data_IF_213298565728
#
_entry.id   IF_213298565728
#
_cell.length_a   1.000
_cell.length_b   1.000
_cell.length_c   1.000
_cell.angle_alpha   90.00
_cell.angle_beta   90.00
_cell.angle_gamma   90.00
#
_symmetry.space_group_name_H-M   'P 1'
#
loop_
_entity.id
_entity.type
_entity.pdbx_description
1 polymer ?
#
# COMPACT_ATOMS: atom_id res chain seq x y z
N UNK A 1 -13.80 0.37 11.12
CA UNK A 1 -14.51 -0.26 10.26
C UNK A 1 -15.47 0.79 9.33
N UNK A 2 -15.42 0.68 7.82
CA UNK A 2 -16.16 1.39 7.11
C UNK A 2 -17.54 1.07 5.97
N UNK A 3 -18.09 1.65 6.48
CA UNK A 3 -19.59 1.30 5.22
C UNK A 3 -19.65 1.52 4.45
N UNK A 4 -19.47 0.78 3.13
CA UNK A 4 -19.28 1.03 1.96
C UNK A 4 -20.64 1.23 1.21
N UNK A 5 -21.98 0.58 1.85
CA UNK A 5 -22.92 0.67 1.03
C UNK A 5 -24.20 1.48 1.87
N UNK A 6 -24.30 2.37 2.99
CA UNK A 6 -25.17 2.27 4.03
C UNK A 6 -26.50 2.98 3.13
N UNK A 7 -26.81 2.96 2.22
CA UNK A 7 -28.30 3.48 1.39
C UNK A 7 -29.09 1.78 0.64
N UNK A 8 -27.72 1.07 0.43
CA UNK A 8 -28.30 -0.51 0.28
C UNK A 8 -28.96 -1.13 1.78
N UNK A 9 -27.98 -1.01 2.91
CA UNK A 9 -28.62 -1.63 4.11
C UNK A 9 -29.88 -0.42 4.35
N UNK A 10 -30.32 0.54 3.93
CA UNK A 10 -31.71 1.09 4.43
C UNK A 10 -32.78 0.58 3.30
N UNK A 11 -32.38 0.25 1.97
CA UNK A 11 -33.30 -0.30 1.13
C UNK A 11 -33.56 -1.80 1.71
N UNK A 12 -33.06 -2.50 1.82
CA UNK A 12 -32.93 -3.77 2.56
C UNK A 12 -33.90 -3.74 4.22
N UNK A 13 -33.13 -2.97 4.53
CA UNK A 13 -34.53 -2.35 5.89
C UNK A 13 -35.94 -2.37 5.30
N UNK A 14 -36.18 -1.49 4.56
CA UNK A 14 -37.25 -1.10 3.97
C UNK A 14 -38.14 -1.92 2.98
N UNK A 15 -37.26 -2.82 2.23
CA UNK A 15 -38.20 -4.13 1.88
C UNK A 15 -38.42 -5.25 3.03
N UNK A 16 -37.87 -5.49 3.62
CA UNK A 16 -37.95 -6.36 5.04
C UNK A 16 -38.99 -5.61 5.50
N UNK A 17 -39.32 -4.58 5.73
CA UNK A 17 -40.56 -4.31 6.55
C UNK A 17 -41.79 -4.09 5.57
N UNK A 18 -41.69 -3.90 4.38
CA UNK A 18 -42.88 -4.08 3.43
C UNK A 18 -43.22 -5.37 3.55
N UNK A 19 -42.38 -6.46 3.34
CA UNK A 19 -42.34 -7.61 3.45
C UNK A 19 -43.47 -8.52 4.48
N UNK A 20 -42.76 -8.03 5.92
CA UNK A 20 -43.71 -8.05 7.02
C UNK A 20 -45.04 -7.33 7.35
N UNK A 21 -45.12 -6.21 6.53
CA UNK A 21 -46.18 -5.61 7.05
C UNK A 21 -47.38 -6.80 5.92
N UNK A 22 -47.10 -6.40 4.51
CA UNK A 22 -47.97 -7.31 3.80
C UNK A 22 -48.43 -9.00 3.77
N UNK A 23 -47.11 -9.87 4.74
CA UNK A 23 -47.13 -10.61 5.65
C UNK A 23 -48.27 -10.66 6.39
N UNK A 24 -48.29 -10.13 7.32
CA UNK A 24 -48.88 -9.87 8.72
C UNK A 24 -50.49 -9.64 8.17
N UNK A 25 -50.82 -8.37 7.18
CA UNK A 25 -51.85 -7.77 6.55
C UNK A 25 -52.55 -9.65 5.75
N UNK A 26 -51.78 -10.07 5.26
CA UNK A 26 -52.61 -10.89 4.18
C UNK A 26 -52.54 -12.14 5.56
N UNK A 27 -52.21 -12.32 6.86
CA UNK A 27 -52.57 -13.13 8.19
C UNK A 27 -53.91 -12.86 8.05
N UNK A 28 -53.98 -11.54 8.65
CA UNK A 28 -55.09 -10.53 9.57
C UNK A 28 -56.54 -10.79 7.72
N UNK A 29 -56.35 -11.05 6.71
CA UNK A 29 -56.90 -11.06 5.77
C UNK A 29 -57.41 -12.60 5.47
N UNK A 30 -57.05 -13.38 5.76
CA UNK A 30 -57.19 -14.59 5.53
C UNK A 30 -58.35 -15.11 6.95
N UNK A 31 -57.47 -14.48 8.18
CA UNK A 31 -58.59 -14.96 9.24
C UNK A 31 -59.90 -13.97 9.32
N UNK A 32 -59.31 -12.59 9.19
CA UNK A 32 -61.08 -12.36 8.50
C UNK A 32 -62.18 -12.81 7.60
N UNK A 33 -61.75 -13.86 6.44
CA UNK A 33 -62.09 -14.24 5.38
C UNK A 33 -62.39 -15.86 6.11
N UNK A 34 -61.66 -16.47 7.12
CA UNK A 34 -62.42 -17.59 7.34
C UNK A 34 -63.27 -17.33 8.63
N UNK A 35 -63.51 -16.41 9.22
CA UNK A 35 -64.39 -16.06 10.33
C UNK A 35 -65.66 -15.82 9.68
N UNK A 36 -65.58 -15.01 8.28
CA UNK A 36 -67.20 -14.71 7.44
C UNK A 36 -67.47 -16.22 6.74
N UNK A 37 -67.20 -17.20 6.98
CA UNK A 37 -67.70 -18.65 6.40
C UNK A 37 -68.85 -18.86 6.67
N UNK A 38 -68.85 -19.41 8.01
CA UNK A 38 -70.02 -19.82 8.80
C UNK A 38 -69.94 -19.15 10.01
N UNK A 39 -71.44 -18.70 9.88
CA UNK A 39 -72.21 -18.00 11.25
C UNK A 39 -72.62 -18.67 11.97
N UNK A 40 -72.91 -20.08 11.85
CA UNK A 40 -73.61 -20.94 12.89
C UNK A 40 -72.46 -22.53 13.55
N UNK A 41 -71.64 -22.10 13.30
CA UNK A 41 -70.78 -22.80 14.32
C UNK A 41 -70.14 -21.87 15.59
N UNK A 42 -70.97 -22.94 16.46
CA UNK A 42 -70.57 -22.50 17.95
C UNK A 42 -69.10 -22.38 18.32
N UNK A 43 -69.16 -21.38 18.57
CA UNK A 43 -67.47 -21.18 19.39
C UNK A 43 -67.48 -21.57 20.28
N UNK A 44 -66.96 -22.63 20.78
CA UNK A 44 -66.21 -23.34 22.11
C UNK A 44 -64.83 -22.20 22.30
N UNK A 45 -64.85 -22.31 23.76
CA UNK A 45 -63.83 -21.36 24.71
C UNK A 45 -62.75 -22.61 24.78
N UNK A 46 -61.30 -22.53 24.43
CA UNK A 46 -60.57 -23.92 24.67
C UNK A 46 -59.92 -23.29 26.46
N UNK A 47 -60.21 -22.18 26.54
CA UNK A 47 -59.36 -21.82 27.70
C UNK A 47 -59.27 -22.90 28.78
N UNK A 48 -60.83 -23.19 29.39
CA UNK A 48 -60.88 -24.27 30.08
C UNK A 48 -60.13 -25.32 30.23
N UNK A 49 -59.54 -26.20 28.47
CA UNK A 49 -59.04 -27.19 28.68
C UNK A 49 -57.69 -27.09 27.95
N UNK A 50 -57.39 -25.46 28.19
CA UNK A 50 -55.94 -25.47 28.06
C UNK A 50 -55.31 -24.78 29.84
N UNK A 51 -55.97 -24.61 30.56
CA UNK A 51 -55.86 -24.86 31.97
C UNK A 51 -55.14 -25.95 32.58
N UNK A 52 -55.43 -27.24 31.71
CA UNK A 52 -54.81 -28.33 32.75
C UNK A 52 -53.43 -28.36 32.60
N UNK A 53 -52.90 -28.91 34.19
CA UNK A 53 -51.63 -28.88 34.36
C UNK A 53 -50.21 -29.01 33.09
N UNK A 54 -50.65 -30.10 32.72
CA UNK A 54 -50.08 -30.44 31.86
C UNK A 54 -50.24 -29.77 29.74
N UNK A 55 -51.16 -29.21 29.81
CA UNK A 55 -51.01 -28.40 29.08
C UNK A 55 -50.89 -26.64 29.12
N UNK A 56 -51.12 -26.39 30.22
CA UNK A 56 -50.43 -24.98 30.34
C UNK A 56 -48.77 -24.66 30.38
N UNK A 57 -48.14 -26.66 30.63
CA UNK A 57 -46.66 -26.45 30.80
C UNK A 57 -46.22 -26.67 29.37
N UNK A 58 -46.63 -27.26 28.49
CA UNK A 58 -46.50 -27.29 26.91
C UNK A 58 -46.99 -26.22 26.33
N UNK A 59 -47.84 -25.70 26.54
CA UNK A 59 -48.45 -24.12 25.44
C UNK A 59 -47.25 -22.94 26.27
N UNK A 60 -46.72 -23.13 27.83
CA UNK A 60 -45.66 -22.47 28.00
C UNK A 60 -44.72 -22.64 27.17
N UNK A 61 -44.19 -23.87 27.01
CA UNK A 61 -42.56 -24.26 26.31
C UNK A 61 -42.74 -24.27 24.93
N UNK A 62 -43.99 -23.88 24.61
CA UNK A 62 -44.15 -23.82 23.13
C UNK A 62 -44.13 -21.96 23.07
N UNK A 63 -44.94 -21.27 24.11
CA UNK A 63 -44.43 -20.27 23.50
C UNK A 63 -43.14 -19.35 23.78
N UNK A 64 -42.36 -20.46 25.06
CA UNK A 64 -40.96 -20.11 25.07
C UNK A 64 -40.18 -20.18 23.57
N UNK A 65 -39.98 -21.41 22.99
CA UNK A 65 -39.47 -21.78 21.51
C UNK A 65 -39.66 -20.99 20.45
N UNK A 66 -41.06 -20.35 20.44
CA UNK A 66 -41.45 -19.77 19.79
C UNK A 66 -41.16 -17.90 19.60
N UNK A 67 -40.68 -17.73 20.68
CA UNK A 67 -39.71 -16.32 21.20
C UNK A 67 -38.96 -16.64 20.91
N UNK A 68 -37.92 -17.32 20.91
CA UNK A 68 -36.27 -17.90 20.60
C UNK A 68 -36.18 -17.80 19.83
N UNK A 69 -37.02 -18.56 18.24
CA UNK A 69 -36.79 -18.80 16.85
C UNK A 69 -37.09 -17.31 16.25
N UNK A 70 -38.57 -16.55 17.11
CA UNK A 70 -38.32 -15.16 16.31
C UNK A 70 -37.15 -14.14 16.33
N UNK A 71 -36.68 -14.79 17.58
CA UNK A 71 -35.31 -13.69 18.40
C UNK A 71 -34.77 -13.83 17.59
N UNK A 72 -34.09 -15.13 17.52
CA UNK A 72 -32.95 -15.21 16.32
C UNK A 72 -33.27 -15.16 14.83
N UNK A 73 -34.36 -15.40 14.47
CA UNK A 73 -34.68 -14.64 12.50
C UNK A 73 -34.49 -13.10 12.96
N UNK A 74 -34.94 -12.55 14.11
CA UNK A 74 -34.49 -10.93 14.07
C UNK A 74 -33.40 -10.53 14.03
N UNK A 75 -32.50 -11.40 14.69
CA UNK A 75 -30.84 -11.39 14.90
C UNK A 75 -30.37 -11.35 13.21
N UNK A 76 -31.01 -12.45 13.04
CA UNK A 76 -30.69 -13.19 11.20
C UNK A 76 -30.45 -11.93 10.51
N UNK A 77 -31.94 -11.68 10.32
CA UNK A 77 -32.21 -10.45 9.34
C UNK A 77 -31.26 -9.11 9.48
N UNK A 78 -30.94 -8.68 11.20
CA UNK A 78 -30.53 -7.86 11.15
C UNK A 78 -28.72 -7.84 10.80
N UNK A 79 -28.17 -9.04 11.08
CA UNK A 79 -27.10 -9.57 10.61
C UNK A 79 -26.79 -9.58 9.02
N UNK A 80 -28.05 -9.89 8.26
CA UNK A 80 -27.97 -9.92 6.96
C UNK A 80 -28.02 -8.52 5.94
N UNK A 81 -28.61 -7.44 6.85
CA UNK A 81 -28.93 -6.52 6.78
C UNK A 81 -27.44 -5.53 6.81
N UNK A 82 -26.84 -5.53 8.06
CA UNK A 82 -25.78 -5.45 8.13
C UNK A 82 -24.47 -5.64 6.75
N UNK A 83 -24.32 -6.66 6.40
CA UNK A 83 -23.43 -7.60 5.48
C UNK A 83 -24.01 -6.79 4.14
N UNK A 84 -25.15 -6.64 3.67
CA UNK A 84 -25.66 -5.98 2.46
C UNK A 84 -24.98 -4.66 2.65
N UNK A 85 -24.86 -4.15 3.86
CA UNK A 85 -23.55 -2.49 4.08
C UNK A 85 -21.95 -3.11 3.73
N UNK A 86 -21.77 -4.22 3.83
CA UNK A 86 -20.45 -4.36 3.23
C UNK A 86 -19.47 -3.53 4.07
N UNK A 87 -19.71 -4.43 5.43
CA UNK A 87 -18.24 -3.66 6.33
C UNK A 87 -16.66 -4.09 5.95
N UNK A 88 -16.30 -3.05 5.51
CA UNK A 88 -14.77 -3.16 5.55
C UNK A 88 -13.89 -2.49 6.16
N UNK A 89 -12.70 -2.90 6.41
CA UNK A 89 -11.50 -2.57 6.78
C UNK A 89 -10.57 -2.14 5.93
N UNK A 90 -9.73 -1.31 6.25
CA UNK A 90 -8.96 -0.84 5.45
C UNK A 90 -7.72 -1.06 5.92
N UNK A 91 -6.75 -1.57 5.56
CA UNK A 91 -5.43 -2.05 6.19
C UNK A 91 -4.33 -0.79 5.72
N UNK A 92 -4.67 0.24 5.83
CA UNK A 92 -4.09 1.45 5.21
C UNK A 92 -2.55 1.96 4.80
N UNK A 93 -1.96 0.89 5.90
CA UNK A 93 -0.29 1.09 6.01
C UNK A 93 -0.54 -0.06 5.26
N UNK A 94 -0.26 -1.41 5.32
CA UNK A 94 -0.23 -2.62 4.21
C UNK A 94 -0.27 -2.22 2.94
N UNK A 95 -1.05 -1.73 2.41
CA UNK A 95 -1.60 -1.04 1.01
C UNK A 95 -0.74 -0.28 0.26
N UNK A 96 -0.59 1.11 1.89
CA UNK A 96 0.22 2.13 0.87
C UNK A 96 1.83 1.41 0.77
N UNK A 97 2.32 0.65 1.59
CA UNK A 97 3.60 0.30 1.47
C UNK A 97 3.49 -0.38 0.57
N UNK A 98 3.00 -1.80 -0.23
CA UNK A 98 2.28 -2.30 -1.11
C UNK A 98 2.32 -1.68 -2.84
N UNK A 99 2.21 -0.36 -2.37
CA UNK A 99 1.79 0.67 -4.12
C UNK A 99 2.94 1.67 -4.03
N UNK A 100 3.95 1.07 -3.57
CA UNK A 100 5.26 2.33 -3.60
C UNK A 100 6.74 1.70 -4.62
N UNK A 101 7.11 2.19 -5.50
CA UNK A 101 8.89 1.81 -5.69
C UNK A 101 9.56 3.01 -5.94
N UNK A 102 10.96 2.24 -5.11
CA UNK A 102 11.78 3.29 -4.64
C UNK A 102 12.92 2.74 -5.58
N UNK A 103 13.62 3.98 -6.13
CA UNK A 103 15.08 2.77 -6.67
C UNK A 103 16.20 3.78 -6.45
N UNK A 104 17.09 3.03 -5.67
CA UNK A 104 18.19 3.39 -5.16
C UNK A 104 19.32 3.74 -6.19
N UNK A 105 19.56 5.40 -6.39
CA UNK A 105 20.10 5.65 -7.74
C UNK A 105 21.64 5.84 -6.89
N UNK A 106 22.98 5.59 -7.27
CA UNK A 106 24.23 5.57 -6.64
C UNK A 106 25.40 6.38 -7.72
N UNK A 107 25.69 7.62 -7.59
CA UNK A 107 26.72 7.34 -8.24
C UNK A 107 28.37 7.21 -7.65
N UNK A 108 28.88 6.69 -8.82
CA UNK A 108 30.10 5.91 -8.56
C UNK A 108 31.15 6.20 -9.09
N UNK A 109 31.10 7.34 -9.40
CA UNK A 109 32.82 8.09 -9.57
C UNK A 109 33.87 8.49 -9.01
N UNK A 110 35.11 8.72 -9.54
CA UNK A 110 35.97 8.61 -8.67
C UNK A 110 35.82 9.42 -7.20
N UNK A 111 35.24 10.58 -7.22
CA UNK A 111 34.94 11.70 -6.45
C UNK A 111 34.32 10.95 -4.93
N UNK A 112 33.06 10.08 -5.18
CA UNK A 112 32.22 9.52 -4.30
C UNK A 112 32.86 8.26 -3.90
N UNK A 113 33.27 7.78 -4.58
CA UNK A 113 33.49 6.20 -4.41
C UNK A 113 34.23 6.20 -2.62
N UNK A 114 35.31 7.22 -2.36
CA UNK A 114 35.26 7.00 -0.70
C UNK A 114 34.04 6.74 -0.13
N UNK A 115 33.31 7.22 0.18
CA UNK A 115 32.00 7.26 0.26
C UNK A 115 30.91 6.24 0.44
N UNK A 116 30.78 5.85 -1.14
CA UNK A 116 29.62 4.81 -1.17
C UNK A 116 29.63 3.79 -0.55
N UNK A 117 30.15 3.03 0.22
CA UNK A 117 30.20 2.31 0.90
C UNK A 117 29.54 2.58 2.71
N UNK A 118 29.28 3.95 2.97
CA UNK A 118 28.55 4.60 3.95
C UNK A 118 27.42 5.06 3.33
N UNK A 119 27.29 5.42 1.99
CA UNK A 119 26.01 5.51 1.29
C UNK A 119 24.98 4.19 1.16
N UNK A 120 25.80 2.93 0.97
CA UNK A 120 25.45 1.67 1.08
C UNK A 120 25.05 1.74 2.00
N UNK A 121 25.72 1.44 3.40
CA UNK A 121 25.35 1.42 4.61
C UNK A 121 23.98 1.86 5.14
N UNK A 122 23.87 3.56 4.60
CA UNK A 122 22.32 4.17 4.68
C UNK A 122 21.15 3.78 3.78
N UNK A 123 21.61 3.01 2.54
CA UNK A 123 20.63 2.27 2.37
C UNK A 123 20.28 1.00 2.90
N UNK A 124 20.76 0.21 3.19
CA UNK A 124 21.17 -0.88 4.06
C UNK A 124 19.84 -0.45 5.11
N UNK A 125 20.16 0.36 5.73
CA UNK A 125 19.15 1.61 6.73
C UNK A 125 17.93 1.75 6.49
N UNK A 126 18.09 1.75 5.40
CA UNK A 126 16.55 2.64 5.16
C UNK A 126 15.95 1.53 4.48
N UNK A 127 16.26 0.37 3.81
CA UNK A 127 15.60 -0.96 3.29
C UNK A 127 15.14 -1.20 4.71
N UNK A 128 15.63 -1.29 5.81
CA UNK A 128 15.21 -2.50 7.03
C UNK A 128 14.19 -1.74 8.02
N UNK A 129 13.71 -0.31 7.07
CA UNK A 129 12.70 0.49 7.14
C UNK A 129 11.23 0.23 6.84
N UNK A 130 11.61 -0.69 5.48
CA UNK A 130 10.81 -0.20 4.44
C UNK A 130 9.67 -1.54 4.70
N UNK A 131 8.57 -2.16 4.19
CA UNK A 131 7.29 -3.29 4.36
C UNK A 131 6.62 -3.04 3.22
N UNK A 132 6.91 -3.79 1.85
CA UNK A 132 6.08 -4.17 0.87
C UNK A 132 5.71 -3.07 0.07
N UNK A 133 6.94 -1.91 -0.30
CA UNK A 133 7.92 -1.77 -1.71
C UNK A 133 8.36 -2.20 -2.21
N UNK A 134 8.74 -1.95 -3.50
CA UNK A 134 9.50 -2.44 -4.09
C UNK A 134 10.44 -1.86 -4.32
N UNK A 135 11.90 -1.91 -4.29
CA UNK A 135 13.42 -1.77 -4.30
C UNK A 135 14.00 -2.25 -5.87
N UNK A 136 14.53 -1.09 -6.60
CA UNK A 136 15.53 -1.56 -7.15
C UNK A 136 16.44 -0.61 -6.97
N UNK A 137 17.61 -0.87 -7.66
CA UNK A 137 18.95 -0.17 -7.34
C UNK A 137 19.74 -0.12 -8.73
N UNK A 138 20.09 1.41 -9.40
CA UNK A 138 21.28 1.67 -10.28
C UNK A 138 22.47 2.29 -9.58
N UNK A 139 23.48 1.88 -10.23
CA UNK A 139 24.91 3.19 -10.24
C UNK A 139 25.01 3.19 -11.51
N UNK A 140 25.85 4.71 -10.90
CA UNK A 140 26.17 5.53 -12.50
C UNK A 140 27.40 5.96 -12.43
N UNK A 141 27.91 6.71 -13.30
CA UNK A 141 28.96 7.70 -13.63
C UNK A 141 29.22 8.05 -14.77
N UNK A 142 29.87 7.74 -15.64
CA UNK A 142 29.87 8.11 -17.00
C UNK A 142 28.45 7.53 -18.01
N UNK A 143 27.94 5.95 -18.17
CA UNK A 143 27.42 5.77 -18.12
C UNK A 143 26.62 4.64 -17.22
N UNK A 144 25.47 3.87 -17.09
CA UNK A 144 24.44 3.43 -15.85
C UNK A 144 24.35 1.88 -15.98
N UNK A 145 24.47 1.55 -15.11
CA UNK A 145 24.07 -0.13 -14.65
C UNK A 145 23.35 -0.11 -13.72
N UNK A 146 22.19 -1.08 -13.99
CA UNK A 146 21.40 -1.35 -13.33
C UNK A 146 21.63 -2.50 -12.63
N UNK A 147 21.89 -2.56 -11.29
CA UNK A 147 22.35 -3.61 -9.75
C UNK A 147 21.49 -4.96 -9.26
N UNK A 148 19.85 -3.72 -9.79
CA UNK A 148 19.19 -4.79 -9.47
C UNK A 148 17.91 -4.15 -10.28
N UNK A 149 17.22 -5.09 -10.74
CA UNK A 149 15.82 -4.36 -10.91
C UNK A 149 14.58 -4.20 -9.73
N UNK A 150 13.56 -3.36 -9.55
CA UNK A 150 12.58 -3.12 -9.04
C UNK A 150 12.12 -4.59 -8.20
N UNK A 151 12.24 -4.76 -7.24
CA UNK A 151 11.78 -6.19 -6.52
C UNK A 151 11.01 -5.99 -5.16
N UNK A 152 10.09 -7.11 -4.44
CA UNK A 152 9.98 -7.13 -3.37
C UNK A 152 10.00 -7.84 -2.24
N UNK A 153 11.38 -8.44 -3.26
CA UNK A 153 12.34 -9.74 -2.49
C UNK A 153 13.68 -9.05 -1.21
N UNK A 154 13.21 -8.57 -0.20
CA UNK A 154 14.04 -7.96 1.24
C UNK A 154 15.49 -8.94 1.28
N UNK A 155 15.22 -10.15 1.28
CA UNK A 155 16.43 -10.79 1.74
C UNK A 155 17.49 -10.87 0.48
N UNK A 156 16.67 -10.56 -1.51
CA UNK A 156 17.84 -10.36 -2.37
C UNK A 156 18.09 -8.65 -2.07
N UNK A 157 17.58 -7.99 -2.02
CA UNK A 157 18.24 -6.55 -1.77
C UNK A 157 19.45 -6.43 -0.85
N UNK A 158 19.10 -6.86 0.30
CA UNK A 158 19.94 -6.80 1.56
C UNK A 158 21.10 -7.94 1.18
N UNK A 159 21.40 -8.66 0.55
CA UNK A 159 22.23 -9.53 0.21
C UNK A 159 22.98 -8.61 -0.76
N UNK A 160 22.83 -8.11 -2.24
CA UNK A 160 23.21 -7.26 -3.03
C UNK A 160 24.01 -5.42 -2.28
N UNK A 161 23.19 -5.44 -1.62
CA UNK A 161 23.97 -4.21 -0.87
C UNK A 161 24.91 -4.68 -0.19
N UNK A 162 24.73 -5.91 1.26
CA UNK A 162 25.93 -6.12 1.23
C UNK A 162 27.23 -6.40 0.82
N UNK A 163 26.90 -7.11 -0.42
CA UNK A 163 27.72 -7.84 -1.20
C UNK A 163 28.67 -6.79 -1.45
N UNK A 164 27.90 -5.69 -1.93
CA UNK A 164 28.58 -4.31 -2.89
C UNK A 164 29.05 -3.36 -1.26
N UNK A 165 28.65 -3.13 -0.36
CA UNK A 165 29.68 -2.66 1.21
C UNK A 165 30.84 -3.82 1.11
N UNK A 166 30.56 -4.66 1.22
CA UNK A 166 31.94 -5.76 1.27
C UNK A 166 33.00 -5.39 0.20
N UNK A 167 32.35 -5.04 -0.57
CA UNK A 167 33.38 -4.96 -2.02
C UNK A 167 33.98 -3.89 -2.24
N UNK A 168 33.62 -2.65 -1.78
CA UNK A 168 33.70 -1.38 -1.30
C UNK A 168 34.70 -1.04 -0.43
N UNK A 169 34.51 -2.33 0.87
CA UNK A 169 35.36 -2.20 1.83
C UNK A 169 36.68 -2.14 1.97
N UNK A 170 37.63 -0.70 2.86
CA UNK A 170 38.77 -0.37 2.47
C UNK A 170 39.00 0.59 1.08
N UNK A 171 37.82 0.89 0.38
CA UNK A 171 37.87 1.84 -0.53
C UNK A 171 37.44 3.18 -0.18
N UNK A 172 38.70 3.94 0.59
CA UNK A 172 38.21 5.10 1.24
C UNK A 172 39.41 5.99 1.09
N UNK A 173 40.35 5.97 0.68
CA UNK A 173 41.50 7.00 -0.03
C UNK A 173 41.86 6.49 -1.07
N UNK A 174 42.94 7.01 -2.02
CA UNK A 174 43.99 6.58 -2.95
C UNK A 174 44.89 5.93 -3.00
N UNK A 175 45.47 6.46 -1.75
CA UNK A 175 46.38 5.09 -0.68
C UNK A 175 45.80 3.61 -0.87
N UNK A 176 44.66 3.75 -0.07
CA UNK A 176 43.91 2.27 0.13
C UNK A 176 43.80 1.43 -1.41
N UNK A 177 43.63 2.17 -2.39
CA UNK A 177 43.36 1.89 -3.51
C UNK A 177 44.31 0.93 -4.37
N UNK A 178 45.70 2.26 -3.91
CA UNK A 178 47.25 1.93 -4.62
C UNK A 178 48.05 0.66 -3.42
N UNK A 179 47.00 0.18 -2.54
CA UNK A 179 47.85 -0.77 -1.59
C UNK A 179 47.11 -1.92 -1.79
N UNK A 180 45.70 -2.25 -2.13
CA UNK A 180 45.05 -3.39 -2.87
C UNK A 180 45.51 -4.17 -3.16
N UNK A 181 45.26 -5.33 -2.95
CA UNK A 181 45.53 -6.72 -3.32
C UNK A 181 44.98 -6.48 -4.93
N UNK A 182 45.62 -7.37 -6.11
CA UNK A 182 44.84 -7.25 -7.22
C UNK A 182 43.84 -8.06 -7.10
N UNK A 183 43.78 -9.28 -6.12
CA UNK A 183 41.97 -9.62 -6.03
C UNK A 183 41.26 -8.65 -5.75
N UNK A 184 41.19 -7.92 -5.12
CA UNK A 184 40.09 -7.00 -4.44
C UNK A 184 39.96 -5.72 -5.27
N UNK A 185 41.45 -5.26 -5.95
CA UNK A 185 40.91 -4.21 -7.17
C UNK A 185 40.06 -4.80 -8.07
N UNK A 186 40.60 -6.13 -8.81
CA UNK A 186 39.27 -6.82 -9.61
C UNK A 186 37.81 -6.88 -9.25
N UNK A 187 37.48 -6.92 -8.07
CA UNK A 187 36.22 -7.04 -7.60
C UNK A 187 35.86 -6.05 -7.79
N UNK A 188 36.29 -4.67 -7.01
CA UNK A 188 35.71 -3.49 -7.22
C UNK A 188 36.15 -2.78 -8.88
N UNK A 189 36.45 -3.25 -9.71
CA UNK A 189 36.77 -3.10 -11.30
C UNK A 189 35.56 -3.84 -11.90
N UNK A 190 35.11 -5.06 -11.31
CA UNK A 190 34.00 -5.96 -11.81
C UNK A 190 32.95 -5.13 -11.41
N UNK A 191 32.79 -5.08 -9.95
CA UNK A 191 31.36 -3.94 -9.42
C UNK A 191 31.12 -2.50 -10.38
N UNK A 192 32.50 -1.79 -10.81
CA UNK A 192 32.05 -0.68 -11.54
C UNK A 192 31.75 -0.62 -13.01
N UNK A 193 32.10 -2.04 -13.57
CA UNK A 193 31.68 -2.84 -14.71
C UNK A 193 31.30 -1.94 -15.81
N UNK A 194 31.01 -1.24 -16.99
CA UNK A 194 29.67 -0.91 -17.41
C UNK A 194 29.03 1.17 -16.60
N UNK A 195 30.04 1.30 -16.14
CA UNK A 195 29.38 2.70 -15.60
C UNK A 195 30.52 3.50 -16.33
N UNK A 196 31.82 3.47 -16.78
CA UNK A 196 32.47 4.08 -17.37
C UNK A 196 32.83 3.47 -19.05
N UNK A 197 31.81 3.80 -19.70
CA UNK A 197 31.41 3.36 -21.24
C UNK A 197 31.91 4.72 -22.04
N UNK A 198 31.73 5.52 -21.42
CA UNK A 198 32.17 7.07 -22.02
C UNK A 198 33.56 7.57 -22.06
N UNK A 199 34.36 8.13 -22.44
CA UNK A 199 35.73 8.65 -22.69
C UNK A 199 36.13 10.04 -22.48
N UNK A 200 36.53 10.84 -21.68
CA UNK A 200 36.46 11.88 -20.57
C UNK A 200 35.25 12.57 -20.46
N UNK A 201 34.24 11.49 -19.40
CA UNK A 201 33.04 12.03 -18.94
C UNK A 201 33.09 11.11 -17.56
N UNK A 202 32.75 11.83 -16.56
CA UNK A 202 32.82 11.02 -15.06
C UNK A 202 31.19 12.07 -14.51
N UNK A 203 30.64 11.24 -13.33
CA UNK A 203 29.56 11.67 -12.99
C UNK A 203 28.46 12.64 -13.97
N UNK A 204 28.25 11.90 -14.79
CA UNK A 204 26.80 12.36 -15.43
C UNK A 204 25.83 12.07 -14.93
N UNK A 205 25.45 13.16 -14.02
CA UNK A 205 24.56 13.07 -13.00
C UNK A 205 22.97 13.04 -13.36
N UNK A 206 22.55 14.22 -14.35
CA UNK A 206 21.52 14.41 -15.14
C UNK A 206 21.00 12.70 -15.97
N UNK A 207 21.61 12.36 -16.81
CA UNK A 207 22.12 11.12 -17.40
C UNK A 207 21.53 10.08 -16.59
N UNK A 208 22.49 9.95 -14.78
CA UNK A 208 22.24 8.57 -14.32
C UNK A 208 21.04 8.70 -13.59
N UNK A 209 20.50 9.98 -13.10
CA UNK A 209 18.76 10.50 -12.45
C UNK A 209 18.08 9.74 -13.82
N UNK A 210 17.84 10.32 -14.79
CA UNK A 210 16.91 9.83 -15.99
C UNK A 210 17.18 8.26 -15.99
N UNK A 211 18.76 7.41 -16.43
CA UNK A 211 18.71 6.34 -16.31
C UNK A 211 17.53 5.35 -14.58
N UNK A 212 17.89 5.92 -13.78
CA UNK A 212 17.36 5.30 -12.87
C UNK A 212 15.63 5.70 -12.68
N UNK A 213 15.52 7.12 -13.69
CA UNK A 213 13.76 7.20 -13.72
C UNK A 213 13.28 6.29 -14.69
N UNK A 214 14.14 5.46 -15.62
CA UNK A 214 13.61 4.12 -16.55
C UNK A 214 13.50 3.21 -15.81
N UNK A 215 13.57 2.53 -14.89
CA UNK A 215 13.65 1.78 -14.35
C UNK A 215 12.33 1.60 -13.27
N UNK A 216 11.15 3.07 -13.48
CA UNK A 216 10.21 3.26 -12.76
C UNK A 216 9.19 3.08 -13.82
N UNK A 217 8.04 2.24 -13.24
CA UNK A 217 6.95 2.61 -13.53
C UNK A 217 6.03 3.69 -14.35
N UNK A 218 5.52 4.18 -15.47
CA UNK A 218 5.21 5.37 -15.91
C UNK A 218 5.82 6.18 -16.34
N UNK A 219 7.57 6.25 -16.11
CA UNK A 219 8.32 7.16 -16.95
C UNK A 219 8.86 6.82 -18.21
N UNK A 220 8.60 7.68 -19.07
CA UNK A 220 8.32 7.63 -20.61
C UNK A 220 9.08 8.75 -21.55
N UNK A 221 10.06 8.66 -22.25
CA UNK A 221 10.86 9.59 -23.05
C UNK A 221 9.78 10.63 -23.80
N UNK A 222 9.77 11.82 -24.25
CA UNK A 222 9.24 12.45 -25.11
C UNK A 222 7.71 12.65 -25.37
N UNK A 223 7.37 12.56 -26.67
CA UNK A 223 5.87 12.19 -27.04
C UNK A 223 5.06 11.22 -25.82
N UNK A 224 5.77 10.08 -25.66
CA UNK A 224 5.21 9.03 -24.95
C UNK A 224 4.59 9.34 -23.61
N UNK A 225 5.19 10.46 -22.82
CA UNK A 225 5.15 10.79 -21.93
C UNK A 225 3.46 11.86 -21.84
N UNK A 226 3.20 11.87 -23.19
CA UNK A 226 1.78 12.96 -23.41
C UNK A 226 1.06 11.94 -23.27
N UNK A 227 0.61 10.65 -24.00
CA UNK A 227 0.17 9.95 -24.47
C UNK A 227 -0.29 8.64 -23.16
N UNK A 228 0.89 8.35 -22.20
CA UNK A 228 0.40 8.13 -21.01
C UNK A 228 -0.33 8.44 -19.79
N UNK A 229 -0.07 10.00 -20.58
CA UNK A 229 -1.39 10.70 -19.24
C UNK A 229 -2.76 10.55 -19.84
N UNK A 230 -2.51 10.27 -21.46
CA UNK A 230 -4.44 10.49 -21.60
C UNK A 230 -4.82 9.32 -21.34
N UNK A 231 -4.26 7.91 -21.27
CA UNK A 231 -4.84 6.85 -21.03
C UNK A 231 -4.80 6.77 -19.76
N UNK A 232 -6.35 6.99 -19.40
CA UNK A 232 -7.12 7.07 -18.12
C UNK A 232 -7.73 5.31 -18.23
N UNK A 233 -6.87 4.41 -18.36
CA UNK A 233 -7.36 3.01 -17.73
C UNK A 233 -6.60 2.86 -15.92
N UNK A 234 -7.21 2.77 -15.34
CA UNK A 234 -6.77 2.55 -14.23
C UNK A 234 -6.19 1.49 -13.13
N UNK A 235 -4.92 1.41 -13.85
CA UNK A 235 -4.04 0.61 -13.64
C UNK A 235 -3.52 1.50 -12.05
N UNK A 236 -3.88 0.86 -10.50
CA UNK A 236 -3.52 1.57 -9.60
C UNK A 236 -2.02 2.36 -9.89
N UNK A 237 -1.76 3.77 -9.86
CA UNK A 237 -0.49 4.14 -10.21
C UNK A 237 0.00 3.69 -8.80
N UNK A 238 1.29 2.97 -8.89
CA UNK A 238 2.14 2.99 -7.40
C UNK A 238 2.83 4.42 -7.61
N UNK A 239 3.31 4.95 -6.33
CA UNK A 239 3.70 5.87 -6.00
C UNK A 239 5.55 5.76 -6.71
N UNK A 240 6.32 6.49 -6.98
CA UNK A 240 7.53 6.22 -7.50
C UNK A 240 8.57 7.53 -7.02
N UNK A 241 9.48 6.93 -6.46
CA UNK A 241 10.14 7.97 -5.43
C UNK A 241 12.12 7.69 -5.78
N UNK A 242 12.93 8.22 -6.42
CA UNK A 242 13.93 7.64 -6.30
C UNK A 242 14.96 8.28 -5.51
N UNK A 243 15.82 7.89 -4.63
CA UNK A 243 17.01 8.33 -3.60
C UNK A 243 18.61 8.52 -4.09
N UNK A 244 18.57 9.66 -5.25
CA UNK A 244 20.12 9.71 -5.69
C UNK A 244 20.91 10.15 -4.45
N UNK A 245 22.04 9.53 -4.84
CA UNK A 245 23.61 9.83 -3.61
C UNK A 245 24.75 10.08 -5.08
N UNK A 246 25.13 11.35 -4.61
CA UNK A 246 25.93 12.30 -5.74
C UNK A 246 26.74 13.17 -4.66
N UNK A 247 27.90 13.93 -4.96
CA UNK A 247 28.59 15.06 -4.21
C UNK A 247 28.60 16.12 -5.46
N UNK A 248 27.73 16.25 -6.92
CA UNK A 248 27.28 16.74 -8.00
C UNK A 248 28.51 17.62 -8.55
N UNK A 249 29.68 17.05 -8.49
CA UNK A 249 30.82 16.87 -9.10
C UNK A 249 30.74 16.53 -10.69
N UNK A 250 30.07 17.07 -11.64
CA UNK A 250 30.48 16.58 -13.17
C UNK A 250 31.43 16.95 -14.02
N UNK A 251 31.81 16.12 -14.96
CA UNK A 251 32.78 16.22 -15.63
C UNK A 251 32.44 15.58 -17.41
N UNK A 252 32.37 16.68 -17.85
CA UNK A 252 31.83 16.16 -19.63
C UNK A 252 31.12 16.57 -20.19
N UNK A 253 30.26 16.30 -21.49
CA UNK A 253 29.04 16.67 -21.88
C UNK A 253 27.95 15.56 -21.35
N UNK A 254 27.06 15.98 -20.55
CA UNK A 254 25.68 15.59 -20.34
C UNK A 254 24.62 15.17 -21.34
N UNK A 255 24.03 14.59 -21.89
CA UNK A 255 22.83 14.43 -22.37
C UNK A 255 21.57 15.53 -21.95
N UNK A 256 21.74 14.95 -20.62
CA UNK A 256 20.03 15.90 -20.13
C UNK A 256 21.17 16.45 -18.61
N UNK A 257 20.84 17.74 -18.46
CA UNK A 257 21.09 18.35 -17.10
C UNK A 257 20.76 18.01 -16.18
N UNK A 258 21.06 17.96 -14.64
CA UNK A 258 20.82 17.65 -13.99
C UNK A 258 18.86 17.95 -13.46
N UNK A 259 18.88 19.45 -13.99
CA UNK A 259 17.60 20.43 -13.74
C UNK A 259 16.98 19.99 -14.72
N UNK A 260 17.45 19.64 -16.07
CA UNK A 260 16.44 19.03 -17.02
C UNK A 260 16.02 17.44 -16.08
N UNK A 261 16.41 16.86 -16.12
CA UNK A 261 16.06 15.54 -14.91
C UNK A 261 15.49 15.75 -14.21
N UNK A 262 15.35 15.99 -13.49
CA UNK A 262 14.59 16.75 -12.38
C UNK A 262 13.11 17.24 -12.75
N UNK A 263 13.33 17.69 -14.27
CA UNK A 263 11.94 18.42 -14.46
C UNK A 263 11.31 17.09 -15.20
N UNK A 264 11.74 16.47 -16.10
CA UNK A 264 11.08 15.00 -16.01
C UNK A 264 10.89 14.37 -15.13
N UNK A 265 11.23 14.19 -14.11
CA UNK A 265 10.86 13.18 -13.25
C UNK A 265 9.62 14.03 -12.40
N UNK A 266 9.71 14.93 -12.31
CA UNK A 266 8.29 15.62 -12.09
C UNK A 266 6.92 15.75 -12.57
N UNK A 267 7.33 15.72 -14.09
CA UNK A 267 6.44 15.70 -15.22
C UNK A 267 6.37 13.84 -14.88
N UNK A 268 6.70 13.03 -14.36
CA UNK A 268 6.21 11.83 -14.53
C UNK A 268 5.81 11.58 -12.85
N UNK A 269 5.44 11.96 -12.33
CA UNK A 269 5.43 12.44 -11.02
C UNK A 269 5.85 11.90 -10.24
N UNK A 270 7.34 11.57 -10.05
CA UNK A 270 8.54 10.86 -9.77
C UNK A 270 9.14 11.88 -8.80
N UNK A 271 9.10 12.10 -7.24
CA UNK A 271 9.90 12.19 -6.41
C UNK A 271 11.38 11.82 -6.40
N UNK A 272 12.09 13.31 -6.04
CA UNK A 272 13.88 12.35 -5.81
C UNK A 272 14.03 13.75 -4.42
N UNK A 273 14.86 12.56 -3.63
CA UNK A 273 15.12 12.72 -3.28
C UNK A 273 17.06 12.90 -2.93
N UNK A 274 17.61 13.58 -2.15
CA UNK A 274 19.07 13.24 -2.69
C UNK A 274 19.96 13.06 -0.77
N UNK A 275 20.91 12.80 -1.23
CA UNK A 275 22.14 11.92 -0.48
C UNK A 275 23.34 12.31 -0.54
N UNK A 276 23.81 13.51 0.06
CA UNK A 276 25.56 13.93 -0.16
C UNK A 276 26.19 12.63 0.33
N UNK A 277 26.92 12.35 -1.19
CA UNK A 277 28.06 11.37 -1.33
C UNK A 277 29.62 12.05 -1.35
N UNK A 278 29.83 13.01 -0.75
CA UNK A 278 31.31 13.89 -0.22
C UNK A 278 31.29 14.38 0.85
N UNK A 279 32.43 14.94 0.96
CA UNK A 279 33.21 15.20 2.13
C UNK A 279 32.26 16.25 2.86
N UNK A 280 32.47 16.28 4.41
CA UNK A 280 31.76 17.49 5.03
C UNK A 280 32.40 18.51 4.52
N UNK A 281 33.41 19.19 4.38
CA UNK A 281 34.10 20.52 4.39
C UNK A 281 33.52 20.53 3.11
N UNK A 282 33.25 19.80 1.90
CA UNK A 282 32.79 20.79 0.55
C UNK A 282 31.06 20.45 0.72
N UNK A 283 30.41 20.51 1.94
CA UNK A 283 28.92 20.85 2.19
C UNK A 283 28.67 22.45 1.68
N UNK A 284 29.31 23.62 1.93
CA UNK A 284 29.47 25.07 1.41
C UNK A 284 29.72 25.08 0.37
N UNK A 285 30.07 24.31 -0.64
CA UNK A 285 30.86 24.13 -1.82
C UNK A 285 29.22 24.49 -2.92
N UNK A 286 29.74 25.58 -4.29
CA UNK A 286 29.03 26.01 -4.71
C UNK A 286 27.92 24.37 -5.75
N UNK A 287 28.77 23.86 -5.87
CA UNK A 287 28.27 21.90 -6.49
C UNK A 287 27.12 21.91 -5.40
N UNK A 288 27.39 21.55 -4.39
CA UNK A 288 26.60 21.04 -2.98
C UNK A 288 25.42 21.86 -3.01
N UNK A 289 25.81 23.27 -2.69
CA UNK A 289 24.30 23.88 -2.82
C UNK A 289 23.17 24.37 -3.52
N UNK A 290 24.02 24.20 -5.00
CA UNK A 290 23.31 24.20 -6.21
C UNK A 290 22.14 22.79 -5.82
N UNK A 291 23.29 21.86 -6.06
CA UNK A 291 22.21 20.44 -5.95
C UNK A 291 21.20 20.46 -4.71
N UNK A 292 21.10 20.91 -3.65
CA UNK A 292 20.45 21.03 -2.36
C UNK A 292 19.68 22.01 -3.08
N UNK A 293 19.36 23.31 -3.76
CA UNK A 293 18.27 24.16 -4.05
C UNK A 293 17.54 23.24 -5.31
N UNK A 294 18.25 22.84 -5.70
CA UNK A 294 17.84 21.91 -7.24
C UNK A 294 16.89 21.20 -6.99
N UNK A 295 17.11 20.25 -6.04
CA UNK A 295 16.08 19.14 -5.27
C UNK A 295 15.04 19.87 -4.61
N UNK A 296 15.57 20.41 -3.17
CA UNK A 296 14.39 21.23 -2.99
C UNK A 296 13.43 21.81 -3.74
N UNK A 297 13.95 22.59 -4.64
CA UNK A 297 12.94 23.92 -5.66
C UNK A 297 11.88 22.84 -6.63
N UNK A 298 12.41 21.18 -6.66
CA UNK A 298 11.66 20.31 -7.58
C UNK A 298 10.88 19.27 -6.50
N UNK A 299 10.81 19.91 -4.78
CA UNK A 299 10.04 18.90 -4.05
C UNK A 299 11.02 17.97 -3.12
N UNK A 300 11.88 17.64 -3.67
CA UNK A 300 12.33 16.97 -2.79
C UNK A 300 13.40 17.12 -1.70
N UNK A 301 14.29 16.55 -0.99
CA UNK A 301 14.55 16.63 0.27
C UNK A 301 15.90 16.23 0.07
N UNK A 302 17.29 17.18 0.38
CA UNK A 302 18.70 16.94 0.56
C UNK A 302 18.62 16.96 1.79
N UNK A 303 19.88 15.63 2.20
CA UNK A 303 20.62 15.45 3.02
C UNK A 303 21.84 14.95 3.43
N UNK A 304 22.37 15.42 4.37
CA UNK A 304 23.71 15.19 4.53
C UNK A 304 24.15 14.28 5.60
N UNK A 305 25.07 13.42 5.56
CA UNK A 305 25.39 12.46 6.75
C UNK A 305 26.49 13.09 8.31
N UNK A 306 26.86 14.45 7.89
CA UNK A 306 27.06 15.45 8.31
C UNK A 306 26.37 16.12 9.51
N UNK A 307 25.00 16.68 8.64
CA UNK A 307 24.33 17.42 9.48
C UNK A 307 23.46 16.59 10.99
N UNK A 308 23.57 15.17 10.92
CA UNK A 308 23.11 14.58 12.15
C UNK A 308 21.22 14.35 11.80
N UNK A 309 21.04 14.83 10.31
CA UNK A 309 20.02 14.02 10.32
C UNK A 309 19.88 12.87 9.91
N UNK A 310 18.94 12.23 11.37
CA UNK A 310 18.89 10.95 11.30
C UNK A 310 18.44 10.30 9.84
N UNK A 311 18.69 8.25 9.81
CA UNK A 311 17.95 8.30 8.35
C UNK A 311 16.39 7.59 8.70
N UNK A 312 16.18 7.62 10.44
CA UNK A 312 14.53 8.20 10.75
C UNK A 312 14.31 9.19 10.09
N UNK A 313 14.76 10.49 9.78
CA UNK A 313 13.97 11.58 9.58
C UNK A 313 13.87 11.17 8.07
N UNK A 314 14.56 10.97 7.11
CA UNK A 314 14.63 10.64 5.71
C UNK A 314 13.26 9.79 5.16
N UNK A 315 13.33 8.53 6.13
CA UNK A 315 12.44 7.63 6.17
C UNK A 315 11.00 8.06 6.52
N UNK A 316 10.88 8.95 7.61
CA UNK A 316 9.45 9.71 7.94
C UNK A 316 9.04 10.61 6.98
N UNK A 317 10.20 11.37 6.80
CA UNK A 317 10.03 12.36 5.94
C UNK A 317 9.32 11.90 3.84
N UNK A 318 9.89 10.19 3.74
CA UNK A 318 9.56 9.83 2.42
C UNK A 318 7.99 9.04 2.79
N UNK A 319 7.94 8.76 3.58
CA UNK A 319 6.69 8.26 4.09
C UNK A 319 5.21 8.93 4.51
N UNK A 320 5.74 10.25 4.88
CA UNK A 320 4.73 11.40 5.08
C UNK A 320 4.66 11.98 3.84
N UNK A 321 5.83 12.43 3.06
CA UNK A 321 5.27 13.00 1.58
C UNK A 321 4.28 12.01 0.64
N UNK A 322 4.63 10.70 0.62
CA UNK A 322 4.17 9.65 -0.03
C UNK A 322 2.73 9.26 0.46
N UNK A 323 2.41 9.76 2.01
CA UNK A 323 0.86 9.34 2.63
C UNK A 323 -0.01 10.80 2.13
N UNK A 324 0.71 11.79 1.90
CA UNK A 324 -0.67 13.29 1.41
C UNK A 324 -0.69 12.56 0.10
N UNK A 325 0.14 12.02 -0.92
CA UNK A 325 -0.11 11.49 -2.29
C UNK A 325 -1.47 10.60 -2.21
N UNK A 326 -1.29 9.52 -1.46
CA UNK A 326 -1.74 8.54 -1.21
C UNK A 326 -3.16 8.78 -0.74
N UNK A 327 -4.05 9.64 0.08
CA UNK A 327 -4.96 9.82 0.43
C UNK A 327 -5.65 10.29 -0.70
N UNK A 328 -5.35 11.19 -1.68
CA UNK A 328 -6.17 11.14 -3.41
C UNK A 328 -6.45 10.18 -3.64
N UNK A 329 -5.83 9.01 -3.68
CA UNK A 329 -5.97 8.03 -4.54
C UNK A 329 -6.65 6.79 -3.88
N UNK A 330 -6.12 6.81 -2.59
CA UNK A 330 -6.92 5.72 -1.45
C UNK A 330 -8.21 5.43 -1.40
N UNK A 331 -9.20 6.35 -2.61
CA UNK A 331 -10.53 5.97 -2.43
C UNK A 331 -11.30 4.23 -2.86
N UNK A 332 -10.00 3.73 -3.41
CA UNK A 332 -10.51 2.82 -4.46
C UNK A 332 -10.17 1.80 -3.88
N UNK A 333 -9.30 1.64 -2.89
CA UNK A 333 -8.90 0.14 -2.68
C UNK A 333 -9.63 -0.18 -1.03
N UNK A 334 -10.98 -0.70 -0.94
CA UNK A 334 -11.39 -1.19 0.24
C UNK A 334 -11.46 -2.93 0.10
N UNK A 335 -11.10 -3.60 1.03
CA UNK A 335 -10.99 -5.29 1.35
C UNK A 335 -12.48 -5.20 2.08
N UNK A 336 -13.36 -6.17 1.49
CA UNK A 336 -14.48 -6.67 2.14
C UNK A 336 -14.07 -7.43 3.43
N UNK A 337 -14.54 -7.34 4.97
CA UNK A 337 -14.29 -8.44 6.01
C UNK A 337 -15.49 -8.29 6.84
N UNK A 338 -16.04 -9.57 5.87
CA UNK A 338 -17.23 -10.09 6.23
C UNK A 338 -17.17 -11.04 7.53
N UNK A 339 -15.85 -11.55 7.83
CA UNK A 339 -15.39 -12.19 9.09
C UNK A 339 -16.59 -12.68 9.84
N UNK A 340 -16.21 -12.20 10.71
CA UNK A 340 -16.92 -13.21 12.00
C UNK A 340 -18.60 -12.96 12.17
N UNK A 341 -18.99 -11.95 11.13
CA UNK A 341 -20.68 -11.43 10.94
C UNK A 341 -21.14 -12.76 9.86
N UNK A 342 -20.78 -13.34 8.94
CA UNK A 342 -21.06 -14.54 8.18
C UNK A 342 -21.24 -15.41 9.24
N UNK A 343 -20.26 -15.99 10.52
CA UNK A 343 -20.40 -16.99 11.39
C UNK A 343 -21.60 -16.86 12.16
N UNK A 344 -21.70 -15.42 13.01
CA UNK A 344 -22.68 -15.20 13.35
C UNK A 344 -24.34 -15.39 12.82
N UNK A 345 -24.30 -14.96 11.33
CA UNK A 345 -25.42 -15.24 10.71
C UNK A 345 -25.98 -16.89 10.35
N UNK A 346 -24.72 -17.75 10.34
CA UNK A 346 -24.71 -18.99 10.26
C UNK A 346 -25.41 -19.76 11.48
N UNK A 347 -24.93 -19.35 12.75
CA UNK A 347 -25.38 -19.59 14.03
C UNK A 347 -26.77 -19.28 13.87
N UNK A 348 -27.30 -17.69 14.09
CA UNK A 348 -28.51 -17.56 14.09
C UNK A 348 -29.49 -18.06 13.25
N UNK A 349 -29.06 -18.92 11.82
CA UNK A 349 -29.96 -19.56 11.30
C UNK A 349 -30.34 -21.31 11.66
N UNK A 350 -29.28 -21.67 12.30
CA UNK A 350 -29.09 -22.79 12.69
C UNK A 350 -29.80 -23.04 13.45
N UNK A 351 -29.74 -22.15 14.93
CA UNK A 351 -30.70 -21.87 15.73
C UNK A 351 -31.92 -22.04 15.60
N UNK A 352 -32.46 -21.08 14.62
CA UNK A 352 -33.80 -21.05 14.01
C UNK A 352 -34.47 -22.09 13.55
N UNK A 353 -33.53 -22.67 12.74
CA UNK A 353 -33.59 -24.13 12.48
C UNK A 353 -34.28 -24.94 13.15
N UNK A 354 -33.29 -24.77 14.09
CA UNK A 354 -33.39 -26.07 15.36
C UNK A 354 -34.87 -26.31 16.29
N UNK A 355 -35.01 -25.02 16.27
CA UNK A 355 -36.42 -24.23 17.43
C UNK A 355 -37.60 -24.42 15.89
N UNK A 356 -37.83 -24.22 14.78
CA UNK A 356 -38.65 -24.12 13.76
C UNK A 356 -39.17 -25.83 13.80
N UNK A 357 -37.77 -26.97 13.43
CA UNK A 357 -38.30 -27.99 13.72
C UNK A 357 -38.75 -28.74 14.70
N UNK A 358 -38.11 -28.19 15.64
CA UNK A 358 -38.83 -28.80 16.98
C UNK A 358 -40.53 -28.15 17.53
N UNK A 359 -40.75 -26.77 16.83
CA UNK A 359 -42.22 -26.40 16.98
C UNK A 359 -43.18 -27.16 15.82
N UNK A 360 -42.27 -27.74 15.44
CA UNK A 360 -43.17 -28.46 13.73
C UNK A 360 -43.81 -30.26 14.44
N UNK A 361 -43.12 -30.55 15.55
CA UNK A 361 -43.10 -31.81 16.01
C UNK A 361 -43.99 -31.63 17.40
#
# INVERSE_FOLDING_TARGET
MRWQWPWAALIALGTACVIAAGASMLAAWRERKASGRNPDLKSYSLDEDLNTEHASELFRQWRTFNRIAAGALAAALILSVSLVARPSTINEEQERSASRDIVLCLDVSGSTLPYDRQIIDTYLKLVSNFQGERIGMSIFNSTSRTVFPLTDDYALVTSQLKSAASILKGVQTQDDIDKMSDEDYQKVSDWLDGTQNKTNATSLIGDGLVSCAAMLPGFAYGNAAQQASSTKGAARRRSSSIVLATDNVVSGQETYTLKQALDLTRTASISVDAVYAGAKESLSDTTTTSLKRQIESHGGTFMSQADGSSIESMVRTIKERQSAHSKRDAQTAVDDAPGWWTHALAVCIIVWLAFAWRLRR
#
